data_IF_708607676181
#
_entry.id   IF_708607676181
#
_cell.length_a   1.000
_cell.length_b   1.000
_cell.length_c   1.000
_cell.angle_alpha   90.00
_cell.angle_beta   90.00
_cell.angle_gamma   90.00
#
_symmetry.space_group_name_H-M   'P 1'
#
loop_
_entity.id
_entity.type
_entity.pdbx_description
1 polymer ?
#
# COMPACT_ATOMS: atom_id res chain seq x y z
N UNK A 1 -14.23 -8.47 4.68
CA UNK A 1 -13.15 -9.11 3.49
C UNK A 1 -14.38 -9.92 3.12
N UNK A 2 -14.69 -10.25 1.72
CA UNK A 2 -15.91 -11.37 1.50
C UNK A 2 -14.91 -12.73 1.17
N UNK A 3 -15.14 -13.80 2.05
CA UNK A 3 -14.16 -15.21 1.65
C UNK A 3 -15.24 -16.08 0.65
N UNK A 4 -14.93 -16.39 -0.43
CA UNK A 4 -15.12 -17.36 -1.20
C UNK A 4 -14.53 -18.41 -1.42
N UNK A 5 -15.12 -19.77 -1.43
CA UNK A 5 -14.59 -20.87 -1.60
C UNK A 5 -14.27 -21.45 -2.84
N UNK A 6 -12.64 -21.87 -3.24
CA UNK A 6 -12.00 -22.44 -4.35
C UNK A 6 -13.43 -23.36 -5.06
N UNK A 7 -13.75 -24.09 -6.54
CA UNK A 7 -15.23 -24.56 -6.25
C UNK A 7 -14.70 -26.18 -6.35
N UNK A 8 -13.10 -26.61 -6.43
CA UNK A 8 -12.56 -27.90 -6.60
C UNK A 8 -12.03 -27.81 -5.31
N UNK A 9 -11.37 -27.27 -4.37
CA UNK A 9 -10.37 -27.36 -3.28
C UNK A 9 -10.74 -27.33 -1.71
N UNK A 10 -12.31 -26.68 -2.00
CA UNK A 10 -12.95 -25.80 -1.19
C UNK A 10 -12.00 -25.09 -0.02
N UNK A 11 -11.25 -24.89 -0.45
CA UNK A 11 -9.99 -23.49 -0.08
C UNK A 11 -10.56 -22.35 0.53
N UNK A 12 -10.44 -21.62 1.43
CA UNK A 12 -11.36 -20.22 0.90
C UNK A 12 -10.22 -19.27 1.00
N UNK A 13 -10.45 -18.22 -0.40
CA UNK A 13 -10.28 -17.41 -0.47
C UNK A 13 -10.08 -16.33 0.05
N UNK A 14 -9.21 -15.63 -0.20
CA UNK A 14 -9.09 -14.23 0.01
C UNK A 14 -9.32 -13.32 -1.03
N UNK A 15 -10.44 -13.03 -1.02
CA UNK A 15 -10.66 -12.02 -2.39
C UNK A 15 -10.70 -10.30 -1.76
N UNK A 16 -9.53 -10.17 -2.24
CA UNK A 16 -9.53 -8.73 -2.14
C UNK A 16 -11.30 -7.79 -2.86
N UNK A 17 -10.96 -6.49 -1.93
CA UNK A 17 -12.43 -5.80 -2.51
C UNK A 17 -12.07 -5.22 -3.62
N UNK A 18 -10.63 -4.83 -3.45
CA UNK A 18 -9.72 -3.27 -4.18
C UNK A 18 -9.00 -4.07 -5.15
N UNK A 19 -8.69 -4.30 -6.37
CA UNK A 19 -7.74 -4.33 -7.28
C UNK A 19 -7.01 -2.85 -8.13
N UNK A 20 -5.65 -2.74 -7.77
CA UNK A 20 -5.41 -1.45 -8.23
C UNK A 20 -4.10 -2.19 -9.73
N UNK A 21 -4.58 -1.61 -10.59
CA UNK A 21 -3.42 -2.14 -11.57
C UNK A 21 -2.27 -1.23 -11.90
N UNK A 22 -2.30 0.25 -11.18
CA UNK A 22 -1.46 0.95 -10.83
C UNK A 22 -1.88 1.68 -9.79
N UNK A 23 -0.85 2.78 -9.05
CA UNK A 23 -0.63 3.40 -8.26
C UNK A 23 -0.75 4.53 -8.68
N UNK A 24 -1.68 5.64 -8.55
CA UNK A 24 -1.37 7.08 -8.13
C UNK A 24 -0.45 7.65 -7.71
N UNK A 25 -0.35 9.00 -7.24
CA UNK A 25 0.71 9.70 -6.69
C UNK A 25 0.01 9.67 -5.11
N UNK A 26 -1.22 9.62 -4.65
CA UNK A 26 -1.40 9.83 -3.48
C UNK A 26 -1.37 8.33 -3.05
N UNK A 27 -1.74 7.32 -3.73
CA UNK A 27 -1.58 6.04 -3.87
C UNK A 27 0.18 5.67 -3.38
N UNK A 28 0.94 5.74 -3.81
CA UNK A 28 2.26 6.15 -3.34
C UNK A 28 2.55 6.88 -2.23
N UNK A 29 2.40 8.02 -2.13
CA UNK A 29 2.42 8.58 -0.84
C UNK A 29 1.58 7.63 0.47
N UNK A 30 0.75 6.80 0.20
CA UNK A 30 0.12 5.96 1.33
C UNK A 30 1.50 5.02 1.21
N UNK A 31 1.67 4.41 0.29
CA UNK A 31 2.30 3.40 0.63
C UNK A 31 3.65 3.64 1.22
N UNK A 32 4.41 4.89 1.55
CA UNK A 32 5.39 5.28 2.29
C UNK A 32 5.00 5.19 3.61
N UNK A 33 3.79 6.28 3.83
CA UNK A 33 3.04 6.23 5.29
C UNK A 33 2.92 5.11 5.80
N UNK A 34 2.63 4.08 4.91
CA UNK A 34 2.75 2.61 5.56
C UNK A 34 3.46 1.57 6.34
N UNK A 35 4.66 2.36 4.99
CA UNK A 35 6.18 2.14 5.56
C UNK A 35 6.92 2.25 6.49
N UNK A 36 6.32 3.88 6.88
CA UNK A 36 6.92 4.50 8.30
C UNK A 36 5.95 4.27 9.44
N UNK A 37 4.91 3.34 9.13
CA UNK A 37 4.33 2.44 10.48
C UNK A 37 4.71 1.28 10.59
N UNK A 38 5.57 0.89 10.20
CA UNK A 38 6.68 -0.57 10.00
C UNK A 38 5.79 -1.39 9.49
N UNK A 39 4.65 -1.21 8.90
CA UNK A 39 4.17 -2.83 7.62
C UNK A 39 4.94 -2.74 6.69
N UNK A 40 5.23 -4.30 6.45
CA UNK A 40 5.94 -4.67 5.56
C UNK A 40 5.04 -4.83 4.34
N UNK A 41 5.80 -5.01 3.41
CA UNK A 41 6.15 -4.74 1.81
C UNK A 41 4.60 -6.19 1.40
N UNK A 42 4.42 -7.46 1.83
CA UNK A 42 3.45 -8.09 1.52
C UNK A 42 2.13 -7.72 2.26
N UNK A 43 2.31 -6.91 3.36
CA UNK A 43 0.91 -6.59 3.79
C UNK A 43 0.35 -5.51 3.02
N UNK A 44 1.77 -4.32 3.04
CA UNK A 44 1.49 -3.66 1.96
C UNK A 44 0.22 -3.64 1.17
N UNK A 45 1.05 -4.57 0.12
CA UNK A 45 0.42 -4.97 -1.05
C UNK A 45 -1.09 -5.43 -1.16
N UNK A 46 -1.22 -6.13 0.09
CA UNK A 46 -2.65 -6.80 0.08
C UNK A 46 -3.46 -5.76 0.62
N UNK A 47 -3.43 -4.73 1.55
CA UNK A 47 -3.91 -3.57 1.93
C UNK A 47 -4.53 -2.74 0.50
N UNK A 48 -3.11 -2.49 -0.39
CA UNK A 48 -3.09 -1.49 -1.38
C UNK A 48 -4.31 -2.63 -2.75
N UNK A 49 -4.09 -3.65 -2.57
CA UNK A 49 -4.79 -4.52 -3.36
C UNK A 49 -4.21 -4.60 -4.59
N UNK A 50 -2.88 -4.26 -4.76
CA UNK A 50 -1.67 -4.35 -5.70
C UNK A 50 -0.74 -5.84 -6.10
N UNK A 51 0.03 -5.71 -6.68
CA UNK A 51 1.16 -6.51 -7.01
C UNK A 51 2.18 -6.14 -6.51
N UNK A 52 3.20 -6.83 -5.10
CA UNK A 52 4.29 -6.78 -4.35
C UNK A 52 5.35 -5.87 -5.65
N UNK A 53 5.77 -6.10 -6.80
CA UNK A 53 6.84 -5.78 -7.59
C UNK A 53 6.45 -4.07 -7.67
N UNK A 54 5.20 -3.53 -7.80
CA UNK A 54 4.64 -2.43 -8.00
C UNK A 54 4.64 -1.45 -6.54
N UNK A 55 4.96 -2.00 -5.28
CA UNK A 55 4.65 -1.61 -4.32
C UNK A 55 6.36 -1.43 -4.03
N UNK A 56 7.43 -2.46 -4.26
CA UNK A 56 8.80 -2.34 -4.68
C UNK A 56 9.81 -1.20 -5.24
N UNK A 57 8.71 -0.74 -6.42
CA UNK A 57 8.90 0.20 -7.53
C UNK A 57 9.00 1.51 -7.25
N UNK A 58 7.28 1.92 -5.85
CA UNK A 58 7.73 3.00 -5.05
C UNK A 58 8.44 3.19 -4.11
N UNK A 59 8.59 2.26 -3.52
CA UNK A 59 8.89 1.85 -2.29
C UNK A 59 11.06 1.99 -2.56
N UNK A 60 11.64 1.90 -3.63
CA UNK A 60 12.59 1.90 -4.63
C UNK A 60 12.86 3.36 -5.06
N UNK A 61 12.05 4.07 -5.48
CA UNK A 61 11.89 5.54 -5.87
C UNK A 61 11.90 4.90 -7.59
N UNK A 62 11.62 4.30 -7.95
CA UNK A 62 11.70 4.22 -9.34
C UNK A 62 10.58 4.75 -10.20
N UNK A 63 9.42 4.42 -9.81
CA UNK A 63 8.43 5.20 -9.84
C UNK A 63 7.71 6.17 -8.53
N UNK A 64 7.26 7.88 -9.30
CA UNK A 64 6.64 8.23 -7.84
C UNK A 64 8.05 8.60 -7.32
N UNK A 65 8.98 8.94 -7.46
CA UNK A 65 10.40 9.51 -6.54
C UNK A 65 10.09 10.15 -5.40
N UNK A 66 9.22 10.99 -5.65
CA UNK A 66 8.13 12.20 -4.51
C UNK A 66 7.97 11.99 -3.40
N UNK A 67 7.05 10.60 -3.69
CA UNK A 67 6.26 10.20 -2.45
C UNK A 67 6.88 9.63 -1.53
N UNK A 68 7.85 9.84 -1.01
CA UNK A 68 8.94 9.67 -0.03
C UNK A 68 8.93 11.03 0.98
N UNK A 69 9.19 11.84 -0.10
CA UNK A 69 9.59 13.32 1.04
C UNK A 69 8.17 14.20 1.39
N UNK A 70 7.35 13.71 0.31
CA UNK A 70 5.67 14.42 0.35
C UNK A 70 5.07 13.18 1.56
N UNK A 71 4.79 12.11 1.79
CA UNK A 71 4.84 11.34 3.40
C UNK A 71 5.54 11.66 4.28
N UNK A 72 7.17 12.16 4.40
CA UNK A 72 7.63 12.67 5.59
C UNK A 72 7.08 13.98 5.65
N UNK A 73 6.63 14.87 4.70
CA UNK A 73 5.84 16.26 5.50
C UNK A 73 4.95 16.04 5.76
N UNK A 74 4.05 14.94 5.49
CA UNK A 74 3.00 14.72 5.65
C UNK A 74 2.94 14.63 7.47
N UNK A 75 4.13 13.68 7.63
CA UNK A 75 3.72 13.59 9.20
C UNK A 75 4.30 14.42 10.03
N UNK A 76 4.98 15.22 9.41
CA UNK A 76 5.55 16.46 10.17
C UNK A 76 4.40 17.49 10.45
N UNK A 77 3.91 17.62 9.31
CA UNK A 77 2.44 18.67 9.45
C UNK A 77 1.49 18.13 10.43
N UNK A 78 1.37 16.63 10.47
CA UNK A 78 0.48 15.78 11.78
C UNK A 78 0.81 16.38 12.99
N UNK A 79 2.16 16.33 13.23
CA UNK A 79 3.18 16.51 14.62
C UNK A 79 3.16 17.63 15.07
N UNK A 80 2.73 18.31 14.52
CA UNK A 80 2.89 20.13 14.46
C UNK A 80 1.04 20.73 14.98
N UNK A 81 0.04 19.71 14.55
CA UNK A 81 -0.93 19.76 14.36
C UNK A 81 -1.82 19.55 15.83
N UNK A 82 -1.36 18.97 16.62
CA UNK A 82 -1.00 18.07 17.90
C UNK A 82 -0.07 18.67 19.22
N UNK A 83 0.08 19.82 18.74
CA UNK A 83 1.03 20.87 20.07
C UNK A 83 0.20 21.71 19.94
#
# INVERSE_FOLDING_TARGET
MAIQKHPITGVELNVLSKKRKFLDDVEAVTVFLLRFEGVDTTEITHKMGTNPARVAEVLNGEVHPKARTQALRLIQERKLSLL
#
